data_IF_356585748562
#
_entry.id   IF_356585748562
#
_cell.length_a   1.000
_cell.length_b   1.000
_cell.length_c   1.000
_cell.angle_alpha   90.00
_cell.angle_beta   90.00
_cell.angle_gamma   90.00
#
_symmetry.space_group_name_H-M   'P 1'
#
loop_
_entity.id
_entity.type
_entity.pdbx_description
1 polymer ?
#
# COMPACT_ATOMS: atom_id res chain seq x y z
N UNK A 1 1.24 -8.64 11.03
CA UNK A 1 2.48 -9.22 9.75
C UNK A 1 3.49 -8.22 10.47
N UNK A 2 4.01 -7.09 10.71
CA UNK A 2 5.05 -5.92 11.01
C UNK A 2 5.51 -7.05 12.49
N UNK A 3 5.07 -6.93 13.64
CA UNK A 3 5.27 -7.97 14.60
C UNK A 3 5.70 -9.14 14.20
N UNK A 4 4.96 -9.57 14.05
CA UNK A 4 5.45 -11.68 13.47
C UNK A 4 7.10 -11.17 12.32
N UNK A 5 7.00 -10.25 11.08
CA UNK A 5 7.89 -10.50 10.60
C UNK A 5 9.30 -9.63 11.22
N UNK A 6 9.05 -9.15 12.06
CA UNK A 6 10.06 -8.05 12.84
C UNK A 6 10.79 -9.03 13.64
N UNK A 7 9.91 -9.77 14.53
CA UNK A 7 10.46 -10.98 15.59
C UNK A 7 11.65 -12.03 15.30
N UNK A 8 11.94 -12.20 13.88
CA UNK A 8 13.03 -13.13 13.69
C UNK A 8 14.37 -12.40 13.36
N UNK A 9 15.14 -13.28 13.25
CA UNK A 9 16.69 -12.76 13.06
C UNK A 9 17.16 -12.25 11.98
N UNK A 10 16.38 -12.70 10.27
CA UNK A 10 16.19 -11.35 9.49
C UNK A 10 15.39 -10.82 9.39
N UNK A 11 14.35 -10.38 10.09
CA UNK A 11 13.43 -9.71 10.44
C UNK A 11 14.27 -8.63 10.84
N UNK A 12 14.84 -8.37 11.55
CA UNK A 12 15.68 -7.62 12.81
C UNK A 12 15.13 -6.09 11.87
N UNK A 13 15.47 -5.42 10.76
CA UNK A 13 15.24 -4.29 9.93
C UNK A 13 13.50 -3.77 10.09
N UNK A 14 12.77 -4.66 10.90
CA UNK A 14 11.49 -4.25 10.34
C UNK A 14 11.10 -3.58 11.76
N UNK A 15 11.22 -2.47 12.26
CA UNK A 15 10.36 -2.15 13.29
C UNK A 15 9.08 -1.50 13.16
N UNK A 16 8.16 -2.06 14.14
CA UNK A 16 6.78 -1.52 14.67
C UNK A 16 6.76 0.14 14.43
N UNK A 17 7.63 0.87 14.78
CA UNK A 17 7.58 1.92 14.77
C UNK A 17 7.78 3.23 13.53
N UNK A 18 8.46 2.45 12.73
CA UNK A 18 8.76 3.37 11.63
C UNK A 18 7.03 3.14 10.64
N UNK A 19 6.32 2.70 10.92
CA UNK A 19 4.91 2.67 10.61
C UNK A 19 4.27 3.49 11.08
N UNK A 20 4.55 4.07 11.52
CA UNK A 20 3.47 5.45 12.55
C UNK A 20 4.14 6.72 12.40
N UNK A 21 2.88 7.46 12.84
CA UNK A 21 3.76 9.16 12.46
C UNK A 21 4.73 9.54 13.35
N UNK A 22 4.61 10.71 13.51
CA UNK A 22 5.82 11.26 14.23
C UNK A 22 5.23 11.21 15.74
N UNK A 23 3.76 11.28 15.52
CA UNK A 23 2.75 11.53 16.61
C UNK A 23 2.55 10.02 17.43
N UNK A 24 2.48 8.94 16.95
CA UNK A 24 2.16 8.16 16.99
C UNK A 24 0.93 7.40 16.29
N UNK A 25 0.50 7.72 15.42
CA UNK A 25 -1.00 7.20 14.85
C UNK A 25 -0.99 6.68 13.58
N UNK A 26 -1.41 5.85 13.54
CA UNK A 26 -1.48 4.87 12.41
C UNK A 26 -2.45 5.73 10.99
N UNK A 27 -1.67 6.08 10.16
CA UNK A 27 -2.44 6.70 9.36
C UNK A 27 -1.75 6.53 7.68
N UNK A 28 -2.88 6.06 6.43
CA UNK A 28 -2.94 6.02 5.20
C UNK A 28 -2.64 7.20 4.02
N UNK A 29 -3.39 8.35 4.82
CA UNK A 29 -3.70 9.77 3.89
C UNK A 29 -1.88 10.32 3.91
N UNK A 30 -1.68 11.26 3.47
CA UNK A 30 -0.59 12.35 3.46
C UNK A 30 0.50 12.68 4.46
N UNK A 31 0.06 12.05 5.77
CA UNK A 31 0.60 12.57 7.11
C UNK A 31 1.34 10.96 7.11
N UNK A 32 0.73 9.52 6.84
CA UNK A 32 1.63 8.65 6.66
C UNK A 32 2.52 8.82 7.00
N UNK A 33 3.40 7.71 7.72
CA UNK A 33 4.77 7.44 7.49
C UNK A 33 5.03 7.22 6.10
N UNK A 34 6.21 7.47 5.63
CA UNK A 34 7.52 7.49 4.86
C UNK A 34 7.22 5.41 4.17
N UNK A 35 7.58 5.32 5.85
CA UNK A 35 7.50 3.63 5.43
C UNK A 35 6.34 3.07 5.32
N UNK A 36 5.23 3.66 5.76
CA UNK A 36 3.75 2.75 5.36
C UNK A 36 3.55 3.14 3.80
N UNK A 37 3.78 4.75 3.47
CA UNK A 37 3.02 4.94 2.18
C UNK A 37 4.03 4.13 0.97
N UNK A 38 5.46 3.98 1.65
CA UNK A 38 5.90 3.04 0.64
C UNK A 38 6.24 1.92 0.55
N UNK A 39 5.57 0.80 1.83
CA UNK A 39 5.26 -0.31 1.91
C UNK A 39 4.81 -1.40 0.69
N UNK A 40 5.17 -2.04 0.46
CA UNK A 40 5.00 -3.61 -0.42
C UNK A 40 3.00 -3.86 -0.61
N UNK A 41 2.36 -3.92 0.74
CA UNK A 41 0.98 -3.78 0.86
C UNK A 41 0.24 -2.75 0.57
N UNK A 42 0.78 -1.61 1.15
CA UNK A 42 0.35 -0.16 0.90
C UNK A 42 0.40 -0.36 -0.83
N UNK A 43 1.18 -0.08 -1.24
CA UNK A 43 1.19 -0.26 -2.70
C UNK A 43 -0.12 -1.75 -3.65
N UNK A 44 0.23 -2.85 -2.77
CA UNK A 44 -0.79 -3.68 -3.70
C UNK A 44 -2.12 -3.53 -3.52
N UNK A 45 -2.78 -2.80 -2.23
CA UNK A 45 -4.42 -2.71 -1.98
C UNK A 45 -4.26 -1.27 -2.96
N UNK A 46 -3.20 -0.24 -3.08
CA UNK A 46 -4.16 0.99 -3.87
C UNK A 46 -3.43 1.26 -5.30
N UNK A 47 -2.68 0.17 -5.63
CA UNK A 47 -2.37 0.68 -7.32
C UNK A 47 -3.92 0.71 -8.12
N UNK A 48 -3.45 2.19 -8.88
CA UNK A 48 -4.85 2.64 -9.50
C UNK A 48 -6.08 3.32 -8.62
N UNK A 49 -5.71 2.71 -7.04
CA UNK A 49 -6.98 3.29 -6.41
C UNK A 49 -7.14 4.37 -6.50
N UNK A 50 -6.04 5.11 -7.18
CA UNK A 50 -6.26 7.09 -6.63
C UNK A 50 -7.00 7.83 -7.70
N UNK A 51 -7.54 7.10 -8.81
CA UNK A 51 -8.78 7.63 -9.61
C UNK A 51 -9.80 7.13 -9.27
N UNK A 52 -10.09 6.57 -8.15
CA UNK A 52 -11.31 5.86 -8.88
C UNK A 52 -12.28 6.96 -7.53
N UNK A 53 -13.80 6.66 -7.82
CA UNK A 53 -14.46 7.37 -6.93
C UNK A 53 -15.44 6.45 -6.82
N UNK A 54 -15.12 6.63 -5.08
CA UNK A 54 -15.64 5.18 -3.84
C UNK A 54 -17.07 5.78 -3.14
N UNK A 55 -17.03 7.22 -3.32
CA UNK A 55 -18.29 7.98 -2.19
C UNK A 55 -18.29 8.58 -2.86
N UNK A 56 -19.64 9.51 -3.12
CA UNK A 56 -20.48 10.72 -3.52
C UNK A 56 -19.69 12.01 -2.48
N UNK A 57 -19.72 12.79 -2.93
CA UNK A 57 -19.26 13.86 -2.21
C UNK A 57 -17.55 14.04 -1.73
N UNK A 58 -16.96 13.00 -1.92
CA UNK A 58 -15.36 12.48 -1.54
C UNK A 58 -14.37 12.70 -2.68
N UNK A 59 -13.58 12.95 -2.30
CA UNK A 59 -12.60 12.86 -3.08
C UNK A 59 -12.14 11.97 -4.06
N UNK A 60 -11.49 11.68 -5.10
CA UNK A 60 -11.23 10.03 -5.92
C UNK A 60 -9.59 9.59 -4.63
N UNK A 61 -9.69 8.06 -4.65
CA UNK A 61 -9.34 7.31 -3.95
C UNK A 61 -9.31 8.13 -2.20
N UNK A 62 -10.40 7.54 -2.02
CA UNK A 62 -11.02 7.81 -0.51
C UNK A 62 -11.66 6.23 -0.12
N UNK A 63 -10.57 5.81 1.05
CA UNK A 63 -10.74 4.97 1.77
C UNK A 63 -11.61 4.35 2.80
N UNK A 64 -13.25 4.27 2.11
CA UNK A 64 -14.38 4.15 2.61
C UNK A 64 -14.59 3.54 4.22
N UNK A 65 -12.97 2.47 4.68
CA UNK A 65 -13.06 1.87 5.82
C UNK A 65 -12.27 2.78 6.67
N UNK A 66 -11.25 3.10 6.28
CA UNK A 66 -10.09 4.32 6.80
C UNK A 66 -10.77 5.24 7.28
N UNK A 67 -11.87 5.87 6.39
CA UNK A 67 -12.34 7.48 6.13
C UNK A 67 -11.32 8.58 6.22
N UNK A 68 -10.37 8.01 4.94
CA UNK A 68 -9.23 8.67 4.46
C UNK A 68 -9.09 8.87 3.02
N UNK A 69 -8.64 10.14 3.04
CA UNK A 69 -7.89 10.47 1.11
C UNK A 69 -6.61 9.68 1.20
N UNK A 70 -6.41 8.47 0.12
CA UNK A 70 -4.97 8.05 0.29
C UNK A 70 -3.57 8.98 0.01
N UNK A 71 -2.75 8.85 0.69
CA UNK A 71 -1.82 9.55 0.56
C UNK A 71 -0.53 9.48 -0.66
N UNK A 72 -0.57 8.68 -1.27
CA UNK A 72 0.65 8.30 -2.28
C UNK A 72 -0.75 7.98 -3.24
N UNK A 73 -0.85 8.32 -4.27
CA UNK A 73 -1.99 8.00 -5.75
C UNK A 73 -1.44 7.29 -7.20
N UNK A 74 -0.10 7.80 -6.88
CA UNK A 74 1.06 7.32 -8.06
C UNK A 74 2.07 6.05 -7.60
N UNK A 75 0.97 5.14 -8.17
CA UNK A 75 1.83 3.92 -7.71
C UNK A 75 1.87 2.66 -8.63
N UNK A 76 3.11 2.79 -8.88
CA UNK A 76 3.96 1.54 -10.23
C UNK A 76 4.75 0.67 -9.42
N UNK A 77 4.82 -0.29 -10.53
CA UNK A 77 5.42 -1.77 -9.30
C UNK A 77 6.67 -1.90 -10.83
N UNK A 78 7.67 -2.06 -10.50
CA UNK A 78 8.75 -2.52 -11.22
C UNK A 78 8.89 -4.12 -11.75
N UNK A 79 8.89 -4.68 -10.44
CA UNK A 79 8.78 -6.53 -10.54
C UNK A 79 6.97 -7.13 -10.25
N UNK A 80 6.31 -7.00 -10.52
CA UNK A 80 4.89 -6.76 -10.13
C UNK A 80 3.90 -6.35 -11.11
N UNK A 81 2.98 -7.12 -12.00
CA UNK A 81 1.99 -6.99 -12.63
C UNK A 81 0.33 -6.97 -11.98
N UNK A 82 -0.80 -6.29 -12.50
CA UNK A 82 -2.01 -6.39 -11.64
C UNK A 82 -2.43 -7.84 -13.36
N UNK A 83 -2.61 -9.07 -12.24
CA UNK A 83 -3.29 -10.21 -13.11
C UNK A 83 -4.50 -10.21 -13.01
N UNK A 84 -5.30 -9.78 -11.84
CA UNK A 84 -6.89 -9.56 -12.06
C UNK A 84 -7.30 -9.15 -10.69
N UNK A 85 -7.93 -8.05 -10.63
CA UNK A 85 -8.95 -7.57 -9.57
C UNK A 85 -10.84 -7.58 -9.99
N UNK A 86 -10.74 -8.33 -8.18
CA UNK A 86 -12.42 -8.28 -8.58
C UNK A 86 -13.53 -7.08 -9.08
N UNK A 87 -14.26 -7.48 -9.49
CA UNK A 87 -15.77 -6.11 -9.62
C UNK A 87 -15.65 -5.09 -8.63
N UNK A 88 -15.95 -5.45 -7.36
CA UNK A 88 -16.00 -4.74 -6.27
C UNK A 88 -14.70 -4.43 -5.29
N UNK A 89 -13.47 -4.68 -6.29
CA UNK A 89 -12.14 -4.68 -5.48
C UNK A 89 -11.49 -4.97 -4.13
N UNK A 90 -12.42 -6.18 -3.69
CA UNK A 90 -12.08 -6.94 -2.71
C UNK A 90 -11.02 -7.96 -2.47
N UNK A 91 -10.53 -8.49 -4.01
CA UNK A 91 -9.80 -9.42 -4.11
C UNK A 91 -8.69 -8.30 -5.21
N UNK A 92 -7.56 -8.54 -5.11
CA UNK A 92 -6.66 -8.21 -5.95
C UNK A 92 -5.56 -9.16 -6.35
N UNK A 93 -4.97 -9.36 -7.49
CA UNK A 93 -3.92 -11.04 -7.38
C UNK A 93 -2.88 -10.09 -8.41
N UNK A 94 -1.67 -9.96 -8.60
CA UNK A 94 -1.00 -9.94 -8.87
C UNK A 94 0.35 -10.48 -9.29
N UNK A 95 0.70 -10.88 -10.43
CA UNK A 95 2.41 -11.43 -10.96
C UNK A 95 2.93 -11.29 -11.05
N UNK A 96 4.12 -11.86 -10.23
CA UNK A 96 5.09 -11.69 -10.61
C UNK A 96 6.11 -11.73 -11.91
N UNK A 97 7.31 -11.13 -11.62
CA UNK A 97 7.40 -10.83 -13.05
C UNK A 97 8.80 -11.72 -13.11
N UNK A 98 8.94 -11.94 -14.47
CA UNK A 98 10.41 -12.72 -14.23
C UNK A 98 11.47 -11.61 -14.38
N UNK A 99 12.55 -11.78 -13.86
CA UNK A 99 13.84 -11.16 -13.85
C UNK A 99 13.99 -10.38 -15.32
N UNK A 100 14.56 -9.12 -15.03
CA UNK A 100 14.66 -8.34 -16.10
C UNK A 100 15.94 -8.85 -17.20
N UNK A 101 15.54 -8.91 -17.92
CA UNK A 101 16.92 -9.91 -18.94
C UNK A 101 18.27 -8.58 -19.29
N UNK A 102 19.28 -9.16 -18.39
CA UNK A 102 20.74 -7.94 -18.45
C UNK A 102 21.00 -8.22 -19.68
N UNK A 103 20.95 -7.58 -20.57
CA UNK A 103 21.66 -7.24 -21.75
C UNK A 103 23.21 -6.90 -21.86
#
# INVERSE_FOLDING_TARGET
MVRIGGSTPEGRHIHESDYFTKNGEFRVDKEGSKTMLNCMMYKLCYYRFGAVYTEQGRPTGYDRVRHAEIGNKDIDFEHLEEAYTTEHWIVRIYRVLAPANKR
#
